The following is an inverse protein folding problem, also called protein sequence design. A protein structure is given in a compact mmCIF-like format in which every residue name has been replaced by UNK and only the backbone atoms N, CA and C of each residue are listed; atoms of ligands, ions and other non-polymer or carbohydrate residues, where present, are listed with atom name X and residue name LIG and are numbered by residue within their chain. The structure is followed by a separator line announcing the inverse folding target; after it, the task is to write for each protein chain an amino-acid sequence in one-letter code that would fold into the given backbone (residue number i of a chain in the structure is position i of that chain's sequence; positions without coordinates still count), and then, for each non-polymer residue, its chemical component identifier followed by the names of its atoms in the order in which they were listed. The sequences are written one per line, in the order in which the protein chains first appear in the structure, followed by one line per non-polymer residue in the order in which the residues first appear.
data_IF_496606005913
#
_entry.id   IF_496606005913
#
_cell.length_a   1.000
_cell.length_b   1.000
_cell.length_c   1.000
_cell.angle_alpha   90.00
_cell.angle_beta   90.00
_cell.angle_gamma   90.00
#
_symmetry.space_group_name_H-M   'P 1'
#
loop_
_entity.id
_entity.type
_entity.pdbx_description
1 polymer ?
#
# COMPACT_ATOMS: atom_id res chain seq x y z
N UNK A 1 -4.71 54.90 20.24
CA UNK A 1 -3.38 55.60 19.53
C UNK A 1 -2.47 54.89 20.18
N UNK A 2 -1.72 54.59 19.47
CA UNK A 2 0.22 53.52 20.13
C UNK A 2 -0.25 52.10 20.01
N UNK A 3 0.44 51.62 19.33
CA UNK A 3 1.35 50.62 19.08
C UNK A 3 2.26 49.87 19.98
N UNK A 4 2.10 48.88 20.72
CA UNK A 4 4.05 48.10 20.81
C UNK A 4 3.69 46.89 20.27
N UNK A 5 4.90 47.09 18.75
CA UNK A 5 5.44 46.14 18.47
C UNK A 5 6.50 45.08 19.41
N UNK A 6 7.20 44.32 19.15
CA UNK A 6 8.50 44.09 19.41
C UNK A 6 8.68 42.41 19.13
N UNK A 7 9.56 41.65 18.32
CA UNK A 7 9.98 40.92 17.70
C UNK A 7 10.30 39.72 17.49
N UNK A 8 10.14 39.06 16.35
CA UNK A 8 11.24 37.79 16.52
C UNK A 8 11.13 36.87 17.16
N UNK A 9 10.77 35.41 17.18
CA UNK A 9 11.40 34.21 17.98
C UNK A 9 10.91 33.17 16.59
N UNK A 10 12.44 33.15 16.40
CA UNK A 10 12.99 32.19 15.34
C UNK A 10 12.36 30.73 15.67
N UNK A 11 11.42 30.10 15.02
CA UNK A 11 11.16 29.40 14.50
C UNK A 11 12.08 28.69 13.15
N UNK A 12 13.29 28.19 13.73
CA UNK A 12 14.12 27.40 12.77
C UNK A 12 13.44 26.43 11.49
N UNK A 13 13.48 26.67 10.77
CA UNK A 13 12.53 25.40 9.45
C UNK A 13 13.63 24.79 9.88
N UNK A 14 12.81 23.17 9.71
CA UNK A 14 13.41 21.57 10.10
C UNK A 14 14.16 22.03 8.63
N UNK A 15 15.41 21.49 8.46
CA UNK A 15 16.70 21.42 7.53
C UNK A 15 15.76 20.48 6.59
N UNK A 16 15.30 20.48 5.90
CA UNK A 16 14.51 19.03 4.93
C UNK A 16 15.68 18.67 4.80
N UNK A 17 15.74 17.11 4.84
CA UNK A 17 16.75 16.11 4.71
C UNK A 17 15.97 15.65 3.16
N UNK A 18 16.65 15.99 2.24
CA UNK A 18 16.58 15.35 0.70
C UNK A 18 15.87 13.63 0.80
N UNK A 19 14.92 13.57 0.44
CA UNK A 19 14.37 12.80 0.57
C UNK A 19 13.01 12.22 1.24
N UNK A 20 11.81 13.21 1.58
CA UNK A 20 10.75 13.35 2.04
C UNK A 20 9.99 14.07 1.33
N UNK A 21 10.06 13.53 0.49
CA UNK A 21 8.74 13.76 -0.74
C UNK A 21 7.81 12.56 -0.93
N UNK A 22 7.83 12.44 0.06
CA UNK A 22 6.12 10.84 0.13
C UNK A 22 5.51 11.35 0.46
N UNK A 23 4.77 11.51 -0.92
CA UNK A 23 2.94 11.40 -1.61
C UNK A 23 2.48 11.32 -0.41
N UNK A 24 1.53 12.52 -0.29
CA UNK A 24 0.54 12.89 0.58
C UNK A 24 -0.81 12.05 0.57
N UNK A 25 -1.24 11.63 1.09
CA UNK A 25 -2.45 11.13 1.19
C UNK A 25 -3.38 10.90 0.35
N UNK A 26 -3.21 12.06 -0.10
CA UNK A 26 -4.07 12.31 -1.09
C UNK A 26 -4.38 12.40 -2.40
N UNK A 27 -2.74 12.51 -2.83
CA UNK A 27 -1.68 12.16 -4.02
C UNK A 27 -2.06 10.66 -4.58
N UNK A 28 -2.59 11.05 -5.95
CA UNK A 28 -3.17 9.85 -6.94
C UNK A 28 -2.22 8.93 -7.09
N UNK A 29 -0.88 9.40 -7.24
CA UNK A 29 0.33 8.60 -7.32
C UNK A 29 0.28 7.77 -6.10
N UNK A 30 -0.29 7.75 -5.19
CA UNK A 30 0.50 7.34 -3.83
C UNK A 30 -0.13 5.51 -4.57
N UNK A 31 1.02 4.48 -3.83
CA UNK A 31 0.68 3.22 -4.13
C UNK A 31 0.14 2.79 -2.94
N UNK A 32 -0.87 2.21 -2.70
CA UNK A 32 -1.54 1.36 -1.23
C UNK A 32 -1.56 0.01 -1.54
N UNK A 33 -1.17 -0.63 -0.65
CA UNK A 33 -1.13 -1.71 -0.89
C UNK A 33 -1.65 -2.17 0.62
N UNK A 34 -2.68 -3.22 -0.24
CA UNK A 34 -3.89 -3.67 0.76
C UNK A 34 -3.56 -4.42 1.52
N UNK A 35 -3.49 -4.55 2.79
CA UNK A 35 -3.37 -5.50 3.70
C UNK A 35 -3.66 -5.36 5.14
N UNK A 36 -4.53 -6.06 6.01
CA UNK A 36 -4.64 -5.67 7.50
C UNK A 36 -3.26 -6.27 8.28
N UNK A 37 -2.43 -7.10 7.70
CA UNK A 37 -1.02 -7.76 8.09
C UNK A 37 -0.05 -6.34 8.14
N UNK A 38 0.52 -5.88 9.32
CA UNK A 38 1.57 -4.95 9.18
C UNK A 38 2.86 -5.55 8.87
N UNK A 39 3.05 -7.01 9.17
CA UNK A 39 4.47 -7.63 9.20
C UNK A 39 4.28 -7.77 7.27
N UNK A 40 3.43 -8.41 7.04
CA UNK A 40 3.24 -8.06 4.86
C UNK A 40 3.54 -7.09 4.32
N UNK A 41 2.93 -5.87 5.27
CA UNK A 41 3.20 -4.50 4.64
C UNK A 41 4.76 -4.37 5.21
N UNK A 42 5.27 -3.94 6.09
CA UNK A 42 6.71 -4.01 6.53
C UNK A 42 7.65 -4.98 5.37
N UNK A 43 7.33 -6.08 4.98
CA UNK A 43 8.08 -6.94 3.90
C UNK A 43 7.80 -6.53 2.56
N UNK A 44 7.10 -6.16 2.24
CA UNK A 44 6.59 -5.72 0.94
C UNK A 44 7.54 -4.40 0.77
N UNK A 45 7.36 -3.90 1.63
CA UNK A 45 8.22 -2.27 1.77
C UNK A 45 9.81 -2.18 1.53
N UNK A 46 10.35 -3.42 2.71
CA UNK A 46 11.82 -3.06 2.27
C UNK A 46 12.09 -4.17 1.27
N UNK A 47 11.31 -4.47 0.67
CA UNK A 47 11.51 -5.19 -0.93
C UNK A 47 11.32 -4.70 -1.74
N UNK A 48 10.38 -3.63 -2.07
CA UNK A 48 10.48 -2.89 -2.96
C UNK A 48 11.05 -1.46 -2.65
N UNK A 49 11.54 -1.04 -1.49
CA UNK A 49 12.20 0.14 -1.34
C UNK A 49 13.64 0.34 -2.36
N UNK A 50 14.67 -0.41 -2.40
CA UNK A 50 15.61 -0.46 -3.72
C UNK A 50 15.18 -0.35 -5.12
N UNK A 51 13.97 -0.65 -5.07
CA UNK A 51 13.60 -0.22 -6.25
C UNK A 51 12.73 1.18 -6.64
N UNK A 52 12.84 1.94 -5.79
CA UNK A 52 12.35 3.38 -5.40
C UNK A 52 10.80 3.09 -5.35
N UNK A 53 10.17 2.29 -5.00
CA UNK A 53 8.80 2.07 -4.96
C UNK A 53 7.95 2.38 -3.53
N UNK A 54 7.85 3.30 -3.36
CA UNK A 54 7.33 3.52 -1.98
C UNK A 54 5.40 3.43 -2.25
N UNK A 55 5.07 2.45 -0.84
CA UNK A 55 3.86 1.89 -1.02
C UNK A 55 3.59 2.53 0.59
N UNK A 56 2.27 2.72 0.99
CA UNK A 56 1.46 2.93 1.93
C UNK A 56 0.74 2.13 2.07
N UNK A 57 0.29 1.35 3.48
CA UNK A 57 -0.63 0.24 4.05
C UNK A 57 -2.05 0.83 3.88
N UNK A 58 -2.97 0.40 3.48
CA UNK A 58 -4.21 0.16 3.30
C UNK A 58 -4.78 -0.88 4.12
N UNK A 59 -5.83 -0.70 5.46
CA UNK A 59 -5.84 -1.55 6.06
C UNK A 59 -7.55 -1.67 5.36
N UNK A 60 -7.73 -2.68 4.75
CA UNK A 60 -9.00 -3.04 4.45
C UNK A 60 -8.91 -4.47 4.36
N UNK A 61 -10.23 -5.14 4.52
CA UNK A 61 -10.54 -6.26 4.59
C UNK A 61 -10.59 -6.54 2.93
N UNK A 62 -10.23 -7.32 2.55
CA UNK A 62 -10.29 -7.93 1.08
C UNK A 62 -11.85 -9.25 0.55
N UNK A 63 -11.63 -8.93 -0.36
CA UNK A 63 -12.73 -9.98 -0.67
C UNK A 63 -12.53 -11.45 -1.38
N UNK A 64 -12.14 -12.31 -0.36
CA UNK A 64 -11.76 -13.41 -1.06
C UNK A 64 -12.77 -14.28 -1.90
N UNK A 65 -12.18 -14.38 -3.38
CA UNK A 65 -12.82 -15.02 -3.87
C UNK A 65 -12.54 -16.35 -4.23
N UNK A 66 -13.11 -17.41 -4.16
CA UNK A 66 -12.61 -19.36 -4.35
C UNK A 66 -12.33 -19.67 -5.97
N UNK A 67 -11.18 -19.36 -6.06
CA UNK A 67 -11.24 -19.69 -7.63
C UNK A 67 -9.64 -20.18 -7.83
N UNK A 68 -9.75 -21.17 -8.49
CA UNK A 68 -8.28 -22.61 -8.77
C UNK A 68 -7.54 -21.67 -9.34
N UNK A 69 -7.59 -20.53 -10.16
CA UNK A 69 -6.67 -19.40 -10.54
C UNK A 69 -6.31 -18.54 -9.71
N UNK A 70 -4.91 -18.08 -8.94
CA UNK A 70 -4.59 -17.12 -8.35
C UNK A 70 -4.52 -16.05 -8.85
N UNK A 71 -4.20 -15.97 -9.91
CA UNK A 71 -4.09 -15.09 -10.90
C UNK A 71 -5.41 -13.99 -11.26
N UNK A 72 -6.61 -14.89 -11.05
CA UNK A 72 -7.69 -14.12 -10.89
C UNK A 72 -8.16 -14.17 -9.91
N UNK A 73 -8.07 -14.16 -8.81
CA UNK A 73 -8.42 -14.10 -6.86
C UNK A 73 -7.71 -12.73 -6.71
N UNK A 74 -6.25 -12.54 -7.58
CA UNK A 74 -5.28 -11.37 -7.52
C UNK A 74 -5.90 -10.12 -8.05
N UNK A 75 -5.92 -10.94 -9.37
CA UNK A 75 -6.73 -9.34 -10.41
C UNK A 75 -7.93 -9.32 -9.56
N UNK A 76 -9.16 -10.31 -9.61
CA UNK A 76 -10.49 -9.49 -9.00
C UNK A 76 -9.98 -8.45 -7.21
N UNK A 77 -9.50 -9.06 -6.29
CA UNK A 77 -9.09 -8.46 -5.67
C UNK A 77 -8.53 -7.27 -5.48
N UNK A 78 -7.43 -6.78 -6.55
CA UNK A 78 -6.78 -5.46 -6.83
C UNK A 78 -7.84 -4.34 -7.77
N UNK A 79 -8.33 -4.65 -8.49
CA UNK A 79 -10.14 -4.59 -9.29
C UNK A 79 -11.05 -3.76 -8.44
N UNK A 80 -11.29 -4.98 -8.01
CA UNK A 80 -12.40 -4.36 -6.51
C UNK A 80 -12.12 -3.29 -5.28
N UNK A 81 -10.87 -3.58 -4.66
CA UNK A 81 -10.05 -2.69 -3.98
C UNK A 81 -9.77 -1.71 -5.18
N UNK A 82 -9.13 -1.51 -6.23
CA UNK A 82 -9.12 0.35 -6.85
C UNK A 82 -10.34 1.09 -6.84
N UNK A 83 -11.59 0.44 -7.34
CA UNK A 83 -12.59 0.69 -7.54
C UNK A 83 -13.65 1.15 -6.20
N UNK A 84 -13.47 0.31 -5.40
CA UNK A 84 -14.10 0.85 -4.11
C UNK A 84 -13.22 1.97 -2.82
N UNK A 85 -12.23 1.91 -3.25
CA UNK A 85 -11.16 2.90 -2.58
C UNK A 85 -10.35 4.34 -3.67
N UNK A 86 -11.24 4.41 -4.79
CA UNK A 86 -10.77 4.73 -5.78
C UNK A 86 -9.14 5.59 -5.78
N UNK A 87 -8.32 4.43 -5.49
CA UNK A 87 -6.52 4.30 -5.47
C UNK A 87 -6.36 3.67 -6.17
N UNK A 88 -4.98 3.95 -6.67
CA UNK A 88 -3.73 2.56 -7.29
C UNK A 88 -3.45 2.07 -5.87
N UNK A 89 -3.70 0.69 -6.38
CA UNK A 89 -3.65 -0.43 -5.03
C UNK A 89 -2.48 -1.48 -5.54
N UNK A 90 -2.05 -1.78 -4.10
CA UNK A 90 -1.45 -3.75 -4.57
C UNK A 90 -1.72 -4.52 -3.89
N UNK A 91 -2.31 -5.39 -4.35
CA UNK A 91 -2.46 -6.60 -3.38
C UNK A 91 -1.50 -7.71 -3.80
N UNK A 92 -1.46 -8.75 -2.63
CA UNK A 92 -1.07 -10.05 -2.36
C UNK A 92 -1.74 -11.41 -2.15
N UNK A 93 -1.47 -12.05 -3.09
CA UNK A 93 -2.51 -13.27 -2.86
C UNK A 93 -1.19 -14.52 -2.51
N UNK A 94 -1.27 -15.30 -1.61
CA UNK A 94 -0.80 -16.64 -1.64
C UNK A 94 -1.52 -17.96 -1.54
N UNK A 95 -1.23 -19.02 -2.19
CA UNK A 95 -1.66 -20.31 -2.48
C UNK A 95 -1.03 -21.14 -1.79
N UNK A 96 -1.25 -22.78 -0.91
CA UNK A 96 -0.95 -23.69 -0.81
C UNK A 96 -0.97 -24.95 -1.48
N UNK A 97 -0.40 -25.11 -2.60
CA UNK A 97 -0.90 -26.14 -3.22
C UNK A 97 -0.48 -27.60 -3.08
N UNK A 98 -1.13 -28.31 -2.94
CA UNK A 98 -0.64 -30.23 -2.33
C UNK A 98 -0.85 -30.88 -3.48
N UNK A 99 -0.13 -31.41 -4.22
CA UNK A 99 -0.39 -32.23 -5.78
C UNK A 99 -1.10 -33.85 -4.76
N UNK A 100 -0.74 -33.91 -3.78
CA UNK A 100 -1.26 -35.23 -3.26
C UNK A 100 -2.40 -35.35 -2.73
N UNK A 101 -2.98 -34.11 -2.24
CA UNK A 101 -4.28 -34.42 -1.67
C UNK A 101 -5.54 -34.26 -2.19
N UNK A 102 -5.31 -34.35 -3.88
CA UNK A 102 -5.92 -33.87 -4.76
C UNK A 102 -7.33 -33.73 -4.75
N UNK A 103 -7.91 -32.29 -4.61
CA UNK A 103 -9.18 -31.82 -4.45
C UNK A 103 -9.01 -30.56 -5.34
N UNK A 104 -8.44 -31.00 -6.83
CA UNK A 104 -8.77 -30.22 -7.78
C UNK A 104 -8.07 -29.25 -7.80
N UNK A 105 -6.58 -28.74 -8.18
CA UNK A 105 -6.50 -28.06 -8.47
C UNK A 105 -5.16 -28.17 -9.98
N UNK A 106 -6.13 -28.68 -10.72
CA UNK A 106 -5.58 -28.49 -12.33
C UNK A 106 -5.71 -27.30 -12.87
N UNK A 107 -4.55 -26.47 -13.39
CA UNK A 107 -3.64 -25.50 -13.88
C UNK A 107 -3.74 -26.56 -15.36
N UNK A 108 -4.75 -26.22 -16.31
CA UNK A 108 -4.79 -26.56 -17.51
C UNK A 108 -4.51 -24.80 -18.22
#
# INVERSE_FOLDING_TARGET
MRARRWPNQVFGRPRKLHGEADTLPYDKRTLWFVTQNAHKYREARRTLDPFGIKIRMLASPKTEIQSTNLGEVAKFAAEEAAEKHNRRVLVEDSGLFVRVLNGKDSCA
#
